data_IF_428332182344
#
_entry.id   IF_428332182344
#
_cell.length_a   1.000
_cell.length_b   1.000
_cell.length_c   1.000
_cell.angle_alpha   90.00
_cell.angle_beta   90.00
_cell.angle_gamma   90.00
#
_symmetry.space_group_name_H-M   'P 1'
#
loop_
_entity.id
_entity.type
_entity.pdbx_description
1 polymer ?
#
# COMPACT_ATOMS: atom_id res chain seq x y z
N UNK A 1 23.12 6.03 -3.91
CA UNK A 1 23.36 5.37 -5.33
C UNK A 1 24.67 4.48 -5.06
N UNK A 2 24.90 3.03 -4.92
CA UNK A 2 26.26 2.04 -5.15
C UNK A 2 26.88 2.08 -6.30
N UNK A 3 25.97 2.64 -7.73
CA UNK A 3 26.03 1.92 -8.81
C UNK A 3 25.41 3.58 -9.86
N UNK A 4 26.07 3.14 -11.39
CA UNK A 4 25.62 4.11 -11.97
C UNK A 4 24.27 3.89 -12.23
N UNK A 5 23.78 2.73 -12.06
CA UNK A 5 22.02 2.39 -12.32
C UNK A 5 21.13 3.18 -11.39
N UNK A 6 21.80 3.71 -10.30
CA UNK A 6 21.02 4.17 -9.16
C UNK A 6 20.45 3.27 -8.18
N UNK A 7 21.63 1.85 -8.28
CA UNK A 7 20.66 1.13 -7.08
C UNK A 7 21.23 1.47 -5.19
N UNK A 8 20.52 1.45 -4.44
CA UNK A 8 20.36 1.84 -3.23
C UNK A 8 19.82 0.91 -2.38
N UNK A 9 20.81 1.18 -1.16
CA UNK A 9 20.12 0.30 0.06
C UNK A 9 19.74 2.02 0.78
N UNK A 10 18.37 1.12 1.32
CA UNK A 10 17.14 1.76 2.68
C UNK A 10 17.01 1.42 3.74
N UNK A 11 17.92 1.89 4.61
CA UNK A 11 17.52 1.48 6.29
C UNK A 11 16.42 2.28 6.63
N UNK A 12 15.31 2.06 7.15
CA UNK A 12 14.34 2.71 7.85
C UNK A 12 13.81 2.51 9.23
N UNK A 13 14.09 3.18 10.01
CA UNK A 13 13.38 3.25 11.58
C UNK A 13 12.08 4.20 11.89
N UNK A 14 11.12 3.44 11.88
CA UNK A 14 9.77 4.41 11.84
C UNK A 14 8.92 3.57 12.89
N UNK A 15 8.88 4.44 14.40
CA UNK A 15 8.27 4.71 14.94
C UNK A 15 6.97 5.12 15.36
N UNK A 16 6.14 4.40 15.91
CA UNK A 16 4.25 5.38 15.55
C UNK A 16 3.29 4.80 16.90
N UNK A 17 2.98 5.96 17.07
CA UNK A 17 1.73 5.84 18.24
C UNK A 17 1.00 6.50 17.85
N UNK A 18 -0.25 5.41 18.09
CA UNK A 18 -1.10 6.31 17.51
C UNK A 18 -2.73 6.35 18.69
N UNK A 19 -3.48 7.46 19.21
CA UNK A 19 -4.72 6.72 19.84
C UNK A 19 -5.93 7.89 19.15
N UNK A 20 -6.97 6.67 19.28
CA UNK A 20 -7.81 6.80 18.20
C UNK A 20 -9.44 7.06 19.73
N UNK A 21 -9.81 8.10 20.02
CA UNK A 21 -10.96 8.59 20.52
C UNK A 21 -12.50 8.43 19.84
N UNK A 22 -13.51 7.57 19.91
CA UNK A 22 -14.48 7.61 19.23
C UNK A 22 -15.92 7.86 19.65
N UNK A 23 -15.83 8.84 20.01
CA UNK A 23 -17.20 9.57 20.58
C UNK A 23 -18.23 9.08 20.13
N UNK A 24 -19.27 8.42 20.09
CA UNK A 24 -20.28 7.47 20.11
C UNK A 24 -21.49 8.55 20.20
N UNK A 25 -22.90 8.49 20.47
CA UNK A 25 -23.26 8.20 21.63
C UNK A 25 -23.94 7.38 22.60
N UNK A 26 -23.15 6.24 22.81
CA UNK A 26 -23.61 5.23 23.87
C UNK A 26 -22.09 5.23 24.66
N UNK A 27 -21.09 6.09 24.49
CA UNK A 27 -19.70 6.15 25.58
C UNK A 27 -18.53 5.42 24.53
N UNK A 28 -17.52 6.85 24.32
CA UNK A 28 -16.38 6.39 23.67
C UNK A 28 -15.50 5.20 23.87
N UNK A 29 -14.90 4.60 22.60
CA UNK A 29 -13.94 3.37 22.81
C UNK A 29 -12.65 4.37 22.59
N UNK A 30 -11.82 3.67 23.71
CA UNK A 30 -11.08 4.38 23.25
C UNK A 30 -10.02 3.48 22.87
N UNK A 31 -8.84 3.27 21.76
CA UNK A 31 -7.57 2.51 21.24
C UNK A 31 -6.77 3.25 21.22
N UNK A 32 -5.51 2.94 21.57
CA UNK A 32 -4.17 3.17 21.59
C UNK A 32 -3.23 2.14 21.36
N UNK A 33 -2.18 2.21 20.46
CA UNK A 33 -1.40 1.38 20.52
C UNK A 33 -0.12 2.24 19.76
N UNK A 34 1.08 1.11 20.03
CA UNK A 34 2.64 1.75 19.31
C UNK A 34 2.84 0.65 18.52
N UNK A 35 3.74 0.89 17.88
CA UNK A 35 4.34 0.00 16.60
C UNK A 35 5.79 0.56 16.34
N UNK A 36 6.78 0.27 16.02
CA UNK A 36 8.10 -0.30 15.97
C UNK A 36 8.10 -0.88 14.70
N UNK A 37 8.97 -0.21 13.78
CA UNK A 37 9.00 -0.92 12.31
C UNK A 37 11.01 -0.71 12.02
N UNK A 38 11.31 -1.56 11.86
CA UNK A 38 12.58 -1.85 11.13
C UNK A 38 12.55 -1.99 9.86
N UNK A 39 13.22 -1.77 9.01
CA UNK A 39 13.67 -2.02 7.28
C UNK A 39 14.38 -1.47 6.46
N UNK A 40 15.08 -2.94 6.15
CA UNK A 40 16.44 -3.04 4.91
C UNK A 40 15.18 -3.10 3.46
N UNK A 41 16.19 -2.14 2.88
CA UNK A 41 15.79 -2.66 1.41
C UNK A 41 16.38 -2.26 0.89
N UNK A 42 16.99 -2.87 -0.29
CA UNK A 42 17.74 -3.49 -1.67
C UNK A 42 17.72 -3.43 -2.64
N UNK A 43 17.50 -1.90 -3.49
CA UNK A 43 16.85 -1.81 -5.00
C UNK A 43 17.83 -1.47 -5.83
N UNK A 44 17.20 -2.72 -6.88
CA UNK A 44 18.98 -2.12 -8.07
C UNK A 44 18.22 -2.12 -9.60
N UNK A 45 18.30 -1.32 -10.22
CA UNK A 45 17.54 -1.04 -11.58
C UNK A 45 18.32 -1.65 -12.36
N UNK A 46 17.75 -2.86 -13.90
CA UNK A 46 18.44 -3.15 -14.24
C UNK A 46 18.31 -2.90 -15.73
N UNK A 47 17.18 -2.35 -15.86
CA UNK A 47 16.92 -1.24 -16.84
C UNK A 47 16.82 -0.13 -16.50
N UNK A 48 17.44 0.79 -17.09
CA UNK A 48 17.52 2.25 -16.81
C UNK A 48 17.47 3.19 -17.85
N UNK A 49 16.74 3.61 -18.47
CA UNK A 49 16.79 5.03 -19.70
C UNK A 49 15.38 5.83 -19.46
N UNK A 50 15.54 6.80 -20.73
CA UNK A 50 14.71 7.84 -20.28
C UNK A 50 13.51 7.39 -20.27
N UNK A 51 12.95 6.44 -21.25
CA UNK A 51 11.53 5.78 -21.30
C UNK A 51 11.12 4.59 -20.39
N UNK A 52 12.10 4.33 -19.56
CA UNK A 52 11.74 2.97 -19.75
C UNK A 52 12.99 2.84 -18.10
N UNK A 53 12.31 2.30 -17.24
CA UNK A 53 12.83 1.40 -16.02
C UNK A 53 12.43 0.05 -15.32
N UNK A 54 13.17 -0.59 -15.33
CA UNK A 54 13.01 -2.07 -14.01
C UNK A 54 13.91 -2.17 -13.28
N UNK A 55 13.30 -2.53 -12.24
CA UNK A 55 14.27 -2.94 -11.08
C UNK A 55 13.82 -3.64 -10.21
N UNK A 56 14.46 -4.34 -9.90
CA UNK A 56 14.07 -5.48 -8.55
C UNK A 56 14.62 -4.85 -7.31
N UNK A 57 13.74 -5.36 -6.18
CA UNK A 57 13.89 -5.41 -4.69
C UNK A 57 13.91 -6.57 -3.61
N UNK A 58 15.06 -6.42 -2.60
CA UNK A 58 14.97 -7.40 -1.39
C UNK A 58 14.56 -6.57 -0.48
N UNK A 59 13.44 -6.86 0.31
CA UNK A 59 13.53 -6.15 1.85
C UNK A 59 13.69 -7.08 2.63
N UNK A 60 13.38 -6.81 4.06
CA UNK A 60 13.24 -6.95 5.24
C UNK A 60 12.47 -6.30 5.98
N UNK A 61 11.66 -6.44 6.89
CA UNK A 61 10.89 -5.33 7.72
C UNK A 61 10.56 -6.22 8.80
N UNK A 62 10.65 -5.79 9.75
CA UNK A 62 10.65 -6.13 11.52
C UNK A 62 9.44 -5.24 11.74
N UNK A 63 8.10 -5.67 12.37
CA UNK A 63 7.57 -4.88 13.18
C UNK A 63 7.33 -5.23 14.57
N UNK A 64 7.54 -4.62 15.49
CA UNK A 64 6.91 -4.97 16.87
C UNK A 64 5.64 -4.01 17.47
N UNK A 65 4.32 -4.76 17.43
CA UNK A 65 3.00 -3.70 17.70
C UNK A 65 2.52 -4.23 19.19
N UNK A 66 2.00 -3.47 19.78
CA UNK A 66 1.11 -3.00 20.68
C UNK A 66 -0.57 -2.10 20.40
N UNK A 67 -1.19 -2.97 20.81
CA UNK A 67 -2.69 -2.11 21.41
C UNK A 67 -3.24 -2.36 22.68
N UNK A 68 -4.04 -1.20 23.34
CA UNK A 68 -5.20 -1.34 24.05
C UNK A 68 -6.40 -0.69 23.22
N UNK A 69 -7.61 -1.67 23.14
CA UNK A 69 -8.58 -1.50 22.79
C UNK A 69 -9.67 -1.60 24.23
N UNK A 70 -10.84 -0.76 24.29
CA UNK A 70 -11.38 -0.70 25.26
C UNK A 70 -10.79 -0.72 26.72
N UNK A 71 -9.54 -0.48 26.70
CA UNK A 71 -8.93 -1.03 28.39
C UNK A 71 -8.46 -2.08 28.35
N UNK A 72 -8.21 -2.91 27.41
CA UNK A 72 -7.64 -4.21 27.25
C UNK A 72 -6.77 -4.30 26.54
N UNK A 73 -5.52 -4.86 27.25
CA UNK A 73 -4.56 -4.87 26.88
C UNK A 73 -4.34 -5.69 25.49
N UNK A 74 -4.13 -5.71 24.00
CA UNK A 74 -3.88 -7.03 23.42
C UNK A 74 -2.91 -7.79 23.43
N UNK A 75 -2.54 -8.82 23.04
CA UNK A 75 -1.62 -9.42 22.89
C UNK A 75 -0.38 -8.92 21.92
N UNK A 76 1.05 -8.12 22.12
CA UNK A 76 1.62 -7.58 20.85
C UNK A 76 1.86 -9.00 19.72
N UNK A 77 1.90 -7.98 18.33
CA UNK A 77 1.88 -8.60 17.36
C UNK A 77 3.01 -8.40 16.20
N UNK A 78 3.78 -9.28 16.59
CA UNK A 78 4.92 -9.07 15.82
C UNK A 78 5.09 -9.61 14.45
N UNK A 79 5.99 -9.12 13.50
CA UNK A 79 5.86 -9.68 12.38
C UNK A 79 7.36 -9.52 11.19
N UNK A 80 7.83 -10.82 10.95
CA UNK A 80 9.22 -10.86 9.69
C UNK A 80 9.14 -10.92 8.83
N UNK A 81 9.30 -10.11 8.10
CA UNK A 81 8.90 -9.89 6.76
C UNK A 81 9.97 -9.95 5.73
N UNK A 82 9.91 -11.46 4.80
CA UNK A 82 10.96 -10.77 3.49
C UNK A 82 10.12 -9.90 2.58
N UNK A 83 10.32 -9.63 1.86
CA UNK A 83 9.88 -9.05 0.13
C UNK A 83 10.48 -9.08 -0.81
N UNK A 84 10.04 -9.43 -1.85
CA UNK A 84 10.87 -9.62 -2.98
C UNK A 84 9.50 -8.72 -4.28
N UNK A 85 10.47 -7.77 -4.81
CA UNK A 85 9.56 -6.56 -5.32
C UNK A 85 10.43 -6.29 -6.76
N UNK A 86 9.15 -6.55 -7.60
CA UNK A 86 9.87 -5.93 -9.44
C UNK A 86 8.70 -4.11 -9.55
N UNK A 87 9.67 -3.60 -10.11
CA UNK A 87 9.20 -2.62 -10.37
C UNK A 87 9.22 -2.49 -12.07
N UNK A 88 7.99 -1.81 -12.44
CA UNK A 88 8.47 -1.59 -13.98
C UNK A 88 7.85 0.20 -14.29
N UNK A 89 8.31 0.96 -14.79
CA UNK A 89 7.98 2.41 -15.50
C UNK A 89 8.31 1.90 -16.81
N UNK A 90 7.46 2.52 -17.63
CA UNK A 90 7.62 2.88 -19.11
C UNK A 90 6.76 4.31 -19.57
N UNK A 91 7.13 4.93 -20.30
CA UNK A 91 6.95 6.61 -20.59
C UNK A 91 6.81 6.05 -22.10
N UNK A 92 5.50 6.69 -22.56
CA UNK A 92 5.46 6.83 -23.95
C UNK A 92 5.04 8.46 -24.19
N UNK A 93 4.64 8.47 -25.31
CA UNK A 93 4.20 9.92 -25.87
C UNK A 93 2.95 10.44 -25.54
N UNK A 94 2.24 9.68 -24.65
CA UNK A 94 0.73 10.20 -24.04
C UNK A 94 0.83 9.80 -23.30
N UNK A 95 1.74 9.22 -22.34
CA UNK A 95 1.75 8.68 -20.94
C UNK A 95 2.64 7.96 -20.47
N UNK A 96 2.58 7.22 -18.92
CA UNK A 96 2.97 6.25 -18.65
C UNK A 96 1.89 5.15 -17.99
N UNK A 97 3.14 3.95 -18.33
CA UNK A 97 2.34 2.62 -17.35
C UNK A 97 3.38 2.46 -16.17
N UNK A 98 2.90 2.20 -14.38
CA UNK A 98 3.49 2.16 -13.58
C UNK A 98 2.90 0.73 -13.04
N UNK A 99 3.89 -0.42 -13.09
CA UNK A 99 3.49 -1.87 -12.77
C UNK A 99 4.33 -2.24 -11.49
N UNK A 100 3.76 -2.63 -10.27
CA UNK A 100 4.35 -3.24 -9.53
C UNK A 100 4.15 -4.62 -9.07
N UNK A 101 4.81 -5.25 -8.70
CA UNK A 101 4.79 -6.65 -7.79
C UNK A 101 5.24 -7.20 -7.03
N UNK A 102 4.91 -7.61 -5.78
CA UNK A 102 5.72 -7.60 -4.36
C UNK A 102 5.23 -8.77 -4.53
N UNK A 103 5.93 -9.69 -3.96
CA UNK A 103 5.63 -10.84 -3.20
C UNK A 103 6.63 -11.09 -1.55
N UNK A 104 5.81 -11.63 -0.69
CA UNK A 104 5.93 -11.50 1.06
C UNK A 104 5.80 -12.64 1.27
N UNK A 105 6.96 -13.22 2.35
CA UNK A 105 6.91 -14.34 3.02
C UNK A 105 7.09 -13.59 4.56
N UNK A 106 6.17 -13.65 5.77
CA UNK A 106 6.41 -13.98 7.14
C UNK A 106 6.87 -14.98 7.80
N UNK A 107 7.90 -14.77 8.32
CA UNK A 107 9.12 -15.76 9.14
C UNK A 107 8.88 -15.80 10.61
N UNK A 108 8.88 -16.80 11.29
CA UNK A 108 9.43 -17.06 12.84
C UNK A 108 10.33 -15.93 13.44
N UNK A 109 11.14 -15.42 12.32
CA UNK A 109 12.00 -14.75 13.09
C UNK A 109 12.11 -13.57 14.06
N UNK A 110 12.86 -13.45 14.78
CA UNK A 110 13.03 -12.55 15.81
C UNK A 110 11.48 -12.22 16.51
N UNK A 111 11.14 -13.55 17.14
CA UNK A 111 9.97 -14.04 17.88
C UNK A 111 8.88 -13.42 17.30
N UNK A 112 8.83 -12.96 16.08
CA UNK A 112 7.79 -12.85 15.28
C UNK A 112 6.23 -13.52 15.76
N UNK A 113 5.01 -12.99 15.71
CA UNK A 113 3.81 -14.19 16.35
C UNK A 113 3.39 -15.22 15.56
N UNK A 114 3.77 -16.62 16.33
CA UNK A 114 2.91 -17.58 15.81
C UNK A 114 1.86 -18.28 16.54
N UNK A 115 0.84 -18.45 16.11
CA UNK A 115 -0.16 -19.14 16.44
C UNK A 115 -0.79 -20.25 16.09
N UNK A 116 -1.67 -21.13 16.63
CA UNK A 116 -2.29 -22.35 15.57
C UNK A 116 -3.36 -22.10 14.45
N UNK A 117 -3.10 -22.62 13.24
CA UNK A 117 -4.14 -22.24 12.16
C UNK A 117 -5.77 -22.60 12.76
N UNK A 118 -6.90 -21.86 12.75
CA UNK A 118 -6.57 -21.10 11.49
C UNK A 118 -6.42 -19.42 12.04
N UNK A 119 -5.73 -19.47 13.55
CA UNK A 119 -5.56 -18.16 13.67
C UNK A 119 -4.78 -17.40 12.64
N UNK A 120 -4.88 -15.87 12.71
CA UNK A 120 -4.08 -15.37 12.04
C UNK A 120 -2.82 -14.92 12.68
N UNK A 121 -1.08 -15.13 12.21
CA UNK A 121 0.06 -15.06 12.74
C UNK A 121 0.49 -14.51 11.68
N UNK A 122 2.23 -14.38 12.02
CA UNK A 122 3.39 -13.87 11.36
C UNK A 122 3.86 -14.61 10.40
N UNK A 123 2.81 -15.49 10.10
CA UNK A 123 3.87 -16.77 8.76
C UNK A 123 2.34 -16.59 7.69
N UNK A 124 2.72 -16.04 6.87
CA UNK A 124 1.88 -15.79 5.74
C UNK A 124 3.08 -16.23 4.18
N UNK A 125 2.37 -16.52 3.20
CA UNK A 125 3.00 -15.85 1.95
C UNK A 125 1.49 -15.16 1.41
N UNK A 126 1.79 -13.80 0.80
CA UNK A 126 1.38 -13.39 -0.18
C UNK A 126 1.89 -12.45 -1.80
N UNK A 127 0.75 -12.21 -2.20
CA UNK A 127 1.27 -11.43 -3.50
C UNK A 127 0.72 -10.12 -3.08
N UNK A 128 0.75 -9.25 -3.91
CA UNK A 128 0.21 -7.58 -3.91
C UNK A 128 1.25 -7.52 -5.30
N UNK A 129 -0.31 -7.42 -5.73
CA UNK A 129 0.23 -6.17 -7.31
C UNK A 129 -0.63 -4.95 -7.72
N UNK A 130 0.25 -4.03 -8.10
CA UNK A 130 -0.14 -2.64 -8.67
C UNK A 130 -0.39 -2.77 -10.17
N UNK A 131 -0.71 -1.90 -10.83
CA UNK A 131 -1.25 -1.44 -12.30
C UNK A 131 -1.60 -0.50 -12.52
N UNK A 132 -1.16 1.03 -12.96
CA UNK A 132 -1.35 2.18 -13.23
C UNK A 132 -1.07 2.71 -14.42
N UNK A 133 -2.28 3.22 -14.79
CA UNK A 133 -1.77 3.90 -16.46
C UNK A 133 -2.23 5.57 -16.01
N UNK A 134 -1.64 6.42 -16.21
CA UNK A 134 -1.54 7.60 -16.92
C UNK A 134 -1.83 7.86 -18.22
N UNK A 135 -2.63 8.77 -18.74
CA UNK A 135 -2.70 8.88 -20.08
C UNK A 135 -3.41 10.49 -20.66
N UNK A 136 -2.75 10.80 -21.26
CA UNK A 136 -3.13 12.10 -21.76
C UNK A 136 -4.44 11.68 -23.06
N UNK A 137 -5.26 12.09 -23.33
CA UNK A 137 -6.26 11.82 -23.87
C UNK A 137 -6.22 13.41 -24.82
N UNK A 138 -6.02 14.24 -24.32
CA UNK A 138 -6.10 15.73 -25.31
C UNK A 138 -5.05 16.67 -24.24
N UNK A 139 -5.13 17.68 -24.84
CA UNK A 139 -4.66 18.87 -24.01
C UNK A 139 -5.22 19.06 -22.57
N UNK A 140 -6.22 18.83 -22.57
CA UNK A 140 -7.42 19.17 -21.52
C UNK A 140 -7.68 18.25 -20.31
N UNK A 141 -7.43 16.54 -20.89
CA UNK A 141 -8.05 15.83 -20.28
C UNK A 141 -6.74 14.48 -19.92
N UNK A 142 -6.68 14.07 -18.70
CA UNK A 142 -5.47 13.67 -18.40
C UNK A 142 -6.35 12.53 -17.28
N UNK A 143 -6.42 11.22 -18.26
CA UNK A 143 -6.93 9.98 -17.41
C UNK A 143 -6.26 9.31 -16.73
N UNK A 144 -6.26 8.84 -15.79
CA UNK A 144 -5.98 7.93 -14.18
C UNK A 144 -7.05 6.28 -14.59
N UNK A 145 -6.40 5.20 -14.22
CA UNK A 145 -6.51 4.05 -14.28
C UNK A 145 -5.62 3.80 -13.17
N UNK A 146 -6.04 2.82 -12.18
CA UNK A 146 -5.34 2.00 -11.39
C UNK A 146 -5.82 0.93 -10.78
N UNK A 147 -5.23 -0.33 -10.99
CA UNK A 147 -5.76 -1.51 -10.08
C UNK A 147 -4.98 -1.95 -9.10
N UNK A 148 -5.15 -2.45 -8.57
CA UNK A 148 -4.55 -3.82 -7.21
C UNK A 148 -5.19 -4.47 -7.07
N UNK A 149 -4.32 -5.40 -6.66
CA UNK A 149 -4.94 -6.94 -5.95
C UNK A 149 -3.76 -7.28 -4.96
N UNK A 150 -3.97 -8.17 -4.12
CA UNK A 150 -3.89 -8.84 -3.16
C UNK A 150 -4.39 -9.94 -2.75
N UNK A 151 -3.76 -11.00 -2.95
CA UNK A 151 -3.75 -12.83 -2.77
C UNK A 151 -3.33 -13.61 -2.13
N UNK A 152 -3.27 -14.36 -1.04
CA UNK A 152 -2.92 -15.16 -0.25
C UNK A 152 -3.74 -16.47 0.56
N UNK A 153 -3.03 -17.19 0.54
CA UNK A 153 -4.09 -18.50 1.06
C UNK A 153 -3.62 -18.75 2.58
N UNK A 154 -3.45 -17.58 3.21
CA UNK A 154 -3.62 -17.66 4.27
C UNK A 154 -4.32 -16.31 5.07
N UNK A 155 -4.78 -16.75 6.75
CA UNK A 155 -5.28 -16.19 7.36
C UNK A 155 -4.38 -14.65 7.93
N UNK A 156 -3.88 -13.25 7.58
CA UNK A 156 -3.71 -12.25 7.53
C UNK A 156 -3.46 -11.81 8.96
N UNK A 157 -2.38 -11.44 10.40
CA UNK A 157 -2.46 -10.33 10.71
C UNK A 157 -2.90 -8.70 10.28
N UNK A 158 -3.85 -7.97 11.09
CA UNK A 158 -4.48 -6.91 10.82
C UNK A 158 -3.28 -6.03 9.78
N UNK A 159 -2.00 -5.87 10.31
CA UNK A 159 -1.12 -5.52 9.31
C UNK A 159 -0.97 -5.39 8.25
N UNK A 160 -1.42 -6.96 7.95
CA UNK A 160 -0.79 -7.14 6.38
C UNK A 160 -1.71 -7.28 5.43
N UNK A 161 -3.32 -6.98 5.83
CA UNK A 161 -4.62 -7.42 5.17
C UNK A 161 -4.85 -6.06 4.13
N UNK A 162 -5.56 -6.60 3.17
CA UNK A 162 -6.01 -5.78 2.28
C UNK A 162 -7.00 -5.00 2.63
N UNK A 163 -6.73 -3.08 3.16
CA UNK A 163 -8.00 -2.07 3.36
C UNK A 163 -8.25 -1.85 2.08
N UNK A 164 -10.00 -1.39 2.26
CA UNK A 164 -10.77 -0.68 1.71
C UNK A 164 -11.76 0.47 2.30
N UNK A 165 -11.81 1.50 1.40
CA UNK A 165 -12.22 3.04 1.47
C UNK A 165 -11.61 4.17 2.13
N UNK A 166 -11.93 5.48 2.09
CA UNK A 166 -11.00 6.39 2.18
C UNK A 166 -10.48 7.21 0.76
N UNK A 167 -9.74 8.24 1.06
CA UNK A 167 -9.58 9.24 -0.09
C UNK A 167 -8.55 8.24 -1.44
N UNK A 168 -7.84 7.97 -0.80
CA UNK A 168 -6.52 6.91 -1.58
C UNK A 168 -6.89 5.90 -2.03
N UNK A 169 -8.41 5.09 -1.81
CA UNK A 169 -8.33 3.87 -1.79
C UNK A 169 -10.01 3.70 -2.62
N UNK A 170 -10.81 3.94 -2.23
CA UNK A 170 -12.67 4.18 -2.75
C UNK A 170 -13.13 5.41 -1.71
N UNK A 171 -13.25 6.03 -2.58
CA UNK A 171 -13.69 7.56 -2.20
C UNK A 171 -15.15 7.82 -1.99
N UNK A 172 -15.40 8.89 -0.83
CA UNK A 172 -16.97 8.57 -0.59
C UNK A 172 -17.18 7.47 0.36
N UNK A 173 -16.02 6.54 1.14
CA UNK A 173 -16.22 5.69 2.34
C UNK A 173 -15.10 6.25 3.23
N UNK A 174 -15.79 5.93 4.46
CA UNK A 174 -14.73 6.13 5.55
C UNK A 174 -13.02 5.21 5.34
N UNK A 175 -12.34 5.58 6.01
CA UNK A 175 -10.76 4.84 5.64
C UNK A 175 -10.94 3.49 6.22
N UNK A 176 -10.55 3.02 5.48
CA UNK A 176 -10.69 1.43 6.07
C UNK A 176 -11.50 0.99 6.83
N UNK A 177 -12.78 1.30 6.08
CA UNK A 177 -14.21 0.83 6.26
C UNK A 177 -14.52 -0.63 6.03
N UNK A 178 -13.98 -1.54 5.27
CA UNK A 178 -13.64 -3.06 4.87
C UNK A 178 -12.29 -3.28 5.05
N UNK A 179 -12.03 -4.50 5.37
CA UNK A 179 -10.71 -5.24 5.01
C UNK A 179 -10.85 -6.37 4.86
N UNK A 180 -9.69 -7.35 4.46
CA UNK A 180 -9.91 -9.16 4.41
C UNK A 180 -7.86 -9.57 4.15
N UNK A 181 -8.28 -10.87 4.00
CA UNK A 181 -6.65 -11.29 3.30
C UNK A 181 -6.50 -10.56 2.35
N UNK A 182 -7.67 -10.87 1.18
CA UNK A 182 -7.61 -10.71 -0.18
C UNK A 182 -8.12 -9.69 -0.70
N UNK A 183 -7.93 -9.04 -1.87
CA UNK A 183 -8.61 -8.15 -2.04
C UNK A 183 -8.05 -7.38 -3.40
N UNK A 184 -9.44 -6.54 -4.31
CA UNK A 184 -9.02 -6.14 -5.41
C UNK A 184 -9.65 -5.03 -5.57
N UNK A 185 -9.18 -3.85 -6.47
CA UNK A 185 -9.45 -2.65 -6.55
C UNK A 185 -9.11 -2.05 -7.72
N UNK A 186 -10.13 -1.07 -7.94
CA UNK A 186 -10.10 -0.44 -9.92
C UNK A 186 -10.58 1.06 -9.13
N UNK A 187 -9.63 1.54 -10.07
CA UNK A 187 -10.09 3.37 -9.91
C UNK A 187 -9.95 3.57 -11.45
N UNK A 188 -10.76 4.79 -11.08
CA UNK A 188 -10.75 5.70 -12.76
C UNK A 188 -10.59 6.93 -12.48
N UNK A 189 -10.26 7.84 -12.99
CA UNK A 189 -10.27 9.34 -12.59
C UNK A 189 -10.18 9.85 -14.11
N UNK A 190 -10.68 10.74 -14.66
CA UNK A 190 -10.53 12.13 -16.10
C UNK A 190 -10.29 13.40 -15.05
N UNK A 191 -9.37 14.09 -15.39
CA UNK A 191 -8.48 15.00 -14.64
C UNK A 191 -9.01 16.44 -15.75
N UNK A 192 -10.60 16.53 -16.15
CA UNK A 192 -10.52 17.71 -17.02
C UNK A 192 -10.34 19.20 -16.61
N UNK A 193 -9.19 19.74 -17.12
CA UNK A 193 -8.74 21.23 -16.92
C UNK A 193 -9.89 21.96 -17.96
N UNK A 194 -10.78 22.44 -17.01
CA UNK A 194 -11.48 23.96 -17.03
C UNK A 194 -10.68 24.94 -17.74
N UNK A 195 -9.82 25.71 -16.88
CA UNK A 195 -9.42 26.99 -16.42
C UNK A 195 -7.43 26.59 -16.64
N UNK A 196 -6.72 27.49 -16.60
CA UNK A 196 -5.52 27.65 -16.74
C UNK A 196 -4.78 28.94 -16.56
N UNK A 197 -3.53 29.04 -15.62
CA UNK A 197 -2.97 30.29 -16.02
C UNK A 197 -2.05 30.84 -17.30
N UNK A 198 -1.44 32.17 -16.43
CA UNK A 198 -0.50 32.30 -18.03
C UNK A 198 0.65 31.89 -18.04
N UNK A 199 0.82 30.26 -17.09
CA UNK A 199 1.82 29.70 -17.44
C UNK A 199 1.41 28.25 -17.46
N UNK A 200 0.21 28.28 -18.32
CA UNK A 200 -0.13 26.83 -18.97
C UNK A 200 -0.45 25.91 -17.84
N UNK A 201 -0.20 26.53 -16.58
CA UNK A 201 -0.81 25.67 -15.31
C UNK A 201 -2.80 25.10 -15.08
N UNK A 202 -3.46 24.36 -14.80
CA UNK A 202 -4.82 23.91 -14.49
C UNK A 202 -5.03 24.61 -12.95
N UNK A 203 -5.67 25.74 -12.81
CA UNK A 203 -6.16 26.26 -12.16
C UNK A 203 -7.61 25.66 -11.53
N UNK A 204 -8.26 25.30 -12.47
CA UNK A 204 -9.89 24.69 -12.31
C UNK A 204 -9.79 23.43 -12.66
N UNK A 205 -10.23 22.06 -12.32
CA UNK A 205 -10.27 20.85 -12.99
C UNK A 205 -11.53 19.88 -12.47
N UNK A 206 -11.86 19.34 -12.97
CA UNK A 206 -13.51 18.61 -12.72
C UNK A 206 -13.01 17.30 -12.76
N UNK A 207 -12.86 16.31 -11.84
CA UNK A 207 -12.63 14.99 -11.71
C UNK A 207 -13.62 13.93 -11.29
N UNK A 208 -14.25 13.76 -12.67
CA UNK A 208 -15.26 12.47 -12.84
C UNK A 208 -14.21 11.15 -12.32
N UNK A 209 -15.25 10.65 -11.58
CA UNK A 209 -14.23 9.52 -11.08
C UNK A 209 -15.59 7.87 -10.89
N UNK A 210 -14.56 6.46 -11.06
CA UNK A 210 -15.45 5.80 -10.59
C UNK A 210 -14.48 4.83 -9.99
N UNK A 211 -14.56 4.25 -8.29
CA UNK A 211 -13.89 3.35 -7.67
C UNK A 211 -14.62 2.00 -7.10
N UNK A 212 -13.94 0.88 -7.08
CA UNK A 212 -14.85 -0.49 -6.98
C UNK A 212 -13.50 -1.21 -6.46
N UNK A 213 -14.39 -1.81 -5.48
CA UNK A 213 -13.11 -2.35 -4.60
C UNK A 213 -13.86 -3.90 -3.55
N UNK A 214 -12.80 -4.85 -3.45
CA UNK A 214 -13.65 -5.97 -2.66
C UNK A 214 -12.85 -6.72 -2.41
N UNK A 215 -12.97 -6.91 -0.53
CA UNK A 215 -12.33 -7.64 0.16
C UNK A 215 -12.70 -9.14 0.76
N UNK A 216 -12.05 -9.53 0.47
CA UNK A 216 -12.43 -11.42 1.38
C UNK A 216 -11.28 -12.36 2.43
N UNK A 217 -12.19 -12.90 3.02
CA UNK A 217 -11.21 -13.56 4.32
C UNK A 217 -11.15 -14.76 3.35
N UNK A 218 -9.89 -15.78 4.06
CA UNK A 218 -9.63 -17.21 3.82
C UNK A 218 -10.82 -18.29 4.23
#
# INVERSE_FOLDING_TARGET
PFNPMDGYVLFRFAPNDFRITNVGATGGIRSSGSSDIYEVVVRQPFIRNFNEEAALSLGFRHRDGSSVVAGIVTPPIKTSVFSFGQDYLRRDRRGAWVLRSQFRLGTELFDATTRPDPQPDGQFFLWAGQAQRVQRLSQKHLLIIQADAQLTGNNLVGSEQFFIGGPNSVRGYFQNQRFGDNGVRFSLADYITLSKDEENRPIIQLVPFIDAAYAWFN
#
